data_IF_888445096051
#
_entry.id   IF_888445096051
#
_cell.length_a   1.000
_cell.length_b   1.000
_cell.length_c   1.000
_cell.angle_alpha   90.00
_cell.angle_beta   90.00
_cell.angle_gamma   90.00
#
_symmetry.space_group_name_H-M   'P 1'
#
loop_
_entity.id
_entity.type
_entity.pdbx_description
1 polymer ?
#
# COMPACT_ATOMS: atom_id res chain seq x y z
N UNK A 1 -2.08 -11.29 31.63
CA UNK A 1 -0.77 -11.94 31.80
C UNK A 1 0.54 -11.44 30.82
N UNK A 2 2.01 -11.17 31.54
CA UNK A 2 2.96 -10.65 30.96
C UNK A 2 4.06 -11.41 30.25
N UNK A 3 3.89 -11.11 28.97
CA UNK A 3 4.55 -11.99 28.18
C UNK A 3 6.06 -11.89 28.35
N UNK A 4 6.21 -13.25 28.64
CA UNK A 4 7.89 -13.49 29.00
C UNK A 4 8.64 -13.02 27.86
N UNK A 5 9.68 -12.85 27.77
CA UNK A 5 10.24 -12.81 26.60
C UNK A 5 11.31 -14.19 26.58
N UNK A 6 10.63 -14.88 25.25
CA UNK A 6 11.29 -15.87 25.01
C UNK A 6 13.43 -15.78 24.28
N UNK A 7 13.82 -16.70 24.89
CA UNK A 7 15.36 -16.63 24.83
C UNK A 7 15.50 -17.80 23.74
N UNK A 8 15.87 -17.58 22.50
CA UNK A 8 16.34 -18.44 21.42
C UNK A 8 17.51 -18.50 20.85
N UNK A 9 18.12 -19.60 20.31
CA UNK A 9 19.63 -19.71 19.98
C UNK A 9 19.48 -19.24 18.43
N UNK A 10 20.00 -18.04 17.87
CA UNK A 10 20.50 -17.71 16.63
C UNK A 10 21.66 -17.64 16.52
N UNK A 11 22.14 -17.92 15.83
CA UNK A 11 23.56 -18.43 14.86
C UNK A 11 24.43 -18.44 16.17
N UNK A 12 24.05 -20.19 16.90
CA UNK A 12 24.58 -20.18 18.78
C UNK A 12 24.58 -19.39 19.32
N UNK A 13 24.21 -18.20 19.59
CA UNK A 13 24.11 -17.33 20.08
C UNK A 13 22.40 -17.02 20.94
N UNK A 14 22.59 -16.79 22.24
CA UNK A 14 21.42 -16.58 22.94
C UNK A 14 20.51 -15.29 22.31
N UNK A 15 19.81 -15.35 21.86
CA UNK A 15 18.86 -13.68 21.62
C UNK A 15 18.04 -13.97 22.49
N UNK A 16 17.43 -12.08 22.72
CA UNK A 16 16.21 -12.81 23.73
C UNK A 16 15.48 -11.22 23.03
N UNK A 17 14.11 -11.54 22.99
CA UNK A 17 13.54 -10.60 21.40
C UNK A 17 12.80 -9.82 22.58
N UNK A 18 12.68 -8.60 22.06
CA UNK A 18 11.88 -7.75 22.54
C UNK A 18 10.72 -7.36 22.97
N UNK A 19 10.25 -6.66 23.40
CA UNK A 19 8.19 -6.47 23.74
C UNK A 19 7.71 -6.52 22.16
N UNK A 20 8.74 -5.26 21.36
CA UNK A 20 8.15 -4.77 20.01
C UNK A 20 8.44 -5.97 18.83
N UNK A 21 9.31 -6.94 19.13
CA UNK A 21 9.65 -8.06 17.98
C UNK A 21 8.90 -9.11 18.60
N UNK A 22 8.68 -9.27 19.69
CA UNK A 22 7.41 -10.57 19.71
C UNK A 22 6.27 -9.54 19.88
N UNK A 23 5.36 -8.76 19.67
CA UNK A 23 4.03 -8.37 18.99
C UNK A 23 4.52 -8.28 17.61
N UNK A 24 5.40 -8.02 16.56
CA UNK A 24 5.52 -8.36 15.11
C UNK A 24 5.62 -9.86 14.81
N UNK A 25 6.64 -10.67 15.65
CA UNK A 25 6.40 -12.15 15.29
C UNK A 25 4.78 -12.82 15.48
N UNK A 26 4.64 -12.12 16.26
CA UNK A 26 2.89 -12.60 16.79
C UNK A 26 1.57 -12.32 15.66
N UNK A 27 2.16 -10.90 15.31
CA UNK A 27 1.01 -10.00 14.40
C UNK A 27 1.39 -11.03 13.30
N UNK A 28 2.29 -11.30 12.85
CA UNK A 28 2.31 -12.19 11.34
C UNK A 28 2.23 -13.94 11.86
N UNK A 29 1.55 -14.41 12.60
CA UNK A 29 1.38 -15.55 13.23
C UNK A 29 2.50 -16.57 13.50
N UNK A 30 3.83 -16.34 13.62
CA UNK A 30 5.07 -16.90 13.53
C UNK A 30 5.25 -17.03 15.27
N UNK A 31 6.22 -18.01 15.06
CA UNK A 31 6.66 -18.09 16.47
C UNK A 31 8.14 -18.09 16.66
N UNK A 32 9.04 -17.30 18.09
CA UNK A 32 10.24 -17.62 18.21
C UNK A 32 11.22 -18.22 17.52
N UNK A 33 10.55 -19.49 17.61
CA UNK A 33 11.50 -20.52 17.31
C UNK A 33 11.33 -21.02 15.68
N UNK A 34 10.51 -20.73 14.90
CA UNK A 34 10.59 -20.53 13.59
C UNK A 34 11.21 -19.14 12.86
N UNK A 35 11.45 -18.23 13.71
CA UNK A 35 12.59 -16.86 13.52
C UNK A 35 14.37 -17.70 13.48
N UNK A 36 14.08 -18.66 14.60
CA UNK A 36 15.76 -19.13 14.68
C UNK A 36 15.90 -19.99 13.79
N UNK A 37 14.91 -20.86 13.33
CA UNK A 37 15.00 -21.73 11.95
C UNK A 37 14.96 -21.07 10.96
N UNK A 38 14.50 -20.23 10.33
CA UNK A 38 14.72 -18.86 9.29
C UNK A 38 16.01 -18.58 8.92
N UNK A 39 16.68 -18.09 10.00
CA UNK A 39 17.84 -17.34 10.21
C UNK A 39 18.73 -18.44 9.49
N UNK A 40 18.57 -19.66 10.14
CA UNK A 40 19.40 -20.84 10.19
C UNK A 40 19.48 -21.47 8.62
N UNK A 41 18.09 -21.10 8.27
CA UNK A 41 17.85 -21.29 6.54
C UNK A 41 18.98 -19.94 5.45
N UNK A 42 19.33 -19.11 6.24
CA UNK A 42 19.84 -18.13 5.37
C UNK A 42 19.33 -16.84 5.62
N UNK A 43 17.63 -16.88 5.83
CA UNK A 43 17.13 -15.29 6.37
C UNK A 43 17.94 -14.36 7.00
N UNK A 44 17.74 -13.14 6.89
CA UNK A 44 18.46 -11.98 7.77
C UNK A 44 17.36 -12.03 8.89
N UNK A 45 17.30 -11.61 10.23
CA UNK A 45 17.01 -11.68 11.57
C UNK A 45 15.53 -10.47 10.87
N UNK A 46 15.63 -9.70 10.55
CA UNK A 46 14.22 -8.47 9.96
C UNK A 46 13.78 -9.52 9.28
N UNK A 47 14.20 -9.74 8.14
CA UNK A 47 13.31 -10.33 7.30
C UNK A 47 12.57 -11.48 7.86
N UNK A 48 13.45 -12.46 8.80
CA UNK A 48 12.65 -13.86 9.74
C UNK A 48 11.71 -13.99 10.11
N UNK A 49 11.85 -12.13 10.84
CA UNK A 49 10.19 -11.60 12.00
C UNK A 49 9.10 -10.47 10.88
N UNK A 50 8.88 -9.94 10.04
CA UNK A 50 8.54 -9.29 9.12
C UNK A 50 7.77 -10.65 8.02
N UNK A 51 8.60 -11.87 7.84
CA UNK A 51 7.60 -13.08 6.88
C UNK A 51 6.36 -13.11 7.39
N UNK A 52 5.28 -13.65 6.50
CA UNK A 52 4.44 -14.36 7.57
C UNK A 52 4.59 -15.73 7.30
N UNK A 53 3.65 -16.53 8.05
CA UNK A 53 3.99 -18.40 8.08
C UNK A 53 3.73 -18.84 6.90
N UNK A 54 4.63 -19.68 6.13
CA UNK A 54 4.74 -20.65 4.66
C UNK A 54 5.30 -19.71 3.57
N UNK A 55 5.84 -18.57 4.28
CA UNK A 55 6.62 -17.63 2.49
C UNK A 55 7.91 -18.40 2.00
N UNK A 56 8.46 -18.38 1.25
CA UNK A 56 9.54 -19.26 0.58
C UNK A 56 10.71 -17.87 0.67
N UNK A 57 11.92 -17.79 0.77
CA UNK A 57 12.64 -16.39 1.16
C UNK A 57 13.03 -15.96 -0.32
N UNK A 58 13.08 -16.50 -1.59
CA UNK A 58 12.69 -16.18 -2.62
C UNK A 58 11.25 -15.24 -2.85
N UNK A 59 10.65 -15.85 -2.95
CA UNK A 59 9.17 -15.25 -2.80
C UNK A 59 8.58 -13.69 -2.09
N UNK A 60 9.42 -14.05 -0.58
CA UNK A 60 9.50 -12.66 0.15
C UNK A 60 10.20 -11.89 -0.64
N UNK A 61 11.43 -12.10 -1.11
CA UNK A 61 12.49 -10.78 -1.81
C UNK A 61 11.75 -10.10 -2.95
N UNK A 62 11.49 -10.93 -3.74
CA UNK A 62 10.23 -11.08 -5.10
C UNK A 62 9.22 -9.89 -4.54
N UNK A 63 8.73 -10.35 -3.60
CA UNK A 63 7.14 -9.22 -3.65
C UNK A 63 7.49 -8.14 -2.73
N UNK A 64 8.53 -7.87 -1.97
CA UNK A 64 9.44 -6.91 -1.60
C UNK A 64 10.05 -5.84 -2.15
N UNK A 65 10.73 -6.69 -3.66
CA UNK A 65 11.16 -5.81 -4.58
C UNK A 65 10.31 -4.52 -5.39
N UNK A 66 9.44 -5.42 -6.14
CA UNK A 66 8.05 -5.21 -6.15
C UNK A 66 7.08 -4.01 -5.49
N UNK A 67 6.66 -4.37 -4.40
CA UNK A 67 5.79 -3.59 -3.70
C UNK A 67 6.73 -1.90 -3.18
N UNK A 68 8.34 -2.28 -3.48
CA UNK A 68 9.26 -0.90 -3.37
C UNK A 68 8.73 -0.13 -5.23
N UNK A 69 9.38 -0.94 -5.97
CA UNK A 69 8.49 -0.48 -7.19
C UNK A 69 7.51 0.00 -7.23
N UNK A 70 6.04 -0.50 -7.12
CA UNK A 70 5.03 0.10 -7.00
C UNK A 70 4.80 1.50 -6.72
N UNK A 71 5.27 1.78 -4.85
CA UNK A 71 5.29 3.29 -4.20
C UNK A 71 6.33 3.76 -5.27
N UNK A 72 7.37 3.47 -6.02
CA UNK A 72 7.71 4.64 -6.71
C UNK A 72 7.40 4.91 -7.55
N UNK A 73 6.57 4.10 -8.28
CA UNK A 73 5.27 4.25 -9.50
C UNK A 73 4.44 5.28 -9.37
N UNK A 74 3.73 4.85 -7.82
CA UNK A 74 2.55 5.76 -7.34
C UNK A 74 3.26 7.36 -6.94
N UNK A 75 4.24 7.39 -6.27
CA UNK A 75 5.09 8.62 -5.67
C UNK A 75 5.05 9.33 -7.02
N UNK A 76 5.64 8.84 -8.21
CA UNK A 76 6.15 9.95 -9.55
C UNK A 76 4.48 10.11 -9.81
N UNK A 77 3.62 9.12 -9.81
CA UNK A 77 2.17 9.71 -10.33
C UNK A 77 1.35 11.10 -9.55
N UNK A 78 1.68 10.65 -8.56
CA UNK A 78 1.03 11.65 -7.66
C UNK A 78 2.15 12.70 -7.67
N UNK A 79 3.28 13.17 -7.91
CA UNK A 79 3.91 14.24 -7.94
C UNK A 79 3.66 14.80 -9.44
N UNK A 80 3.27 14.12 -10.59
CA UNK A 80 3.11 14.38 -11.64
C UNK A 80 1.82 15.38 -11.84
N UNK A 81 0.72 14.26 -10.93
CA UNK A 81 -0.33 15.01 -11.01
C UNK A 81 -0.65 16.64 -10.19
N UNK A 82 -0.04 16.75 -9.05
CA UNK A 82 0.73 17.54 -8.14
C UNK A 82 1.16 18.77 -9.63
N UNK A 83 1.91 18.03 -9.86
CA UNK A 83 2.83 19.61 -10.92
C UNK A 83 1.51 20.20 -11.79
N UNK A 84 0.90 19.12 -12.62
CA UNK A 84 -0.21 19.66 -13.03
C UNK A 84 -1.30 20.78 -12.96
N UNK A 85 -1.41 20.11 -11.39
CA UNK A 85 -2.31 20.80 -10.65
C UNK A 85 -2.08 22.40 -10.48
N UNK A 86 -0.95 22.35 -10.47
CA UNK A 86 0.23 23.27 -9.76
C UNK A 86 0.38 24.06 -11.18
N UNK A 87 0.50 23.93 -12.17
CA UNK A 87 0.49 24.64 -13.51
C UNK A 87 -0.70 24.64 -13.79
N UNK A 88 -2.22 24.40 -13.97
CA UNK A 88 -3.33 24.65 -14.28
C UNK A 88 -3.55 25.72 -13.07
N UNK A 89 -3.59 25.84 -11.97
CA UNK A 89 -3.46 27.12 -10.98
C UNK A 89 -2.20 28.08 -11.40
N UNK A 90 -1.52 28.07 -12.13
CA UNK A 90 -0.71 29.62 -12.65
C UNK A 90 -1.11 29.72 -13.41
N UNK A 91 -1.33 28.94 -14.84
CA UNK A 91 -1.78 29.47 -16.05
C UNK A 91 -3.39 30.11 -15.88
N UNK A 92 -4.39 29.34 -15.19
CA UNK A 92 -5.55 29.48 -15.29
C UNK A 92 -6.15 29.26 -13.85
N UNK A 93 -5.88 30.86 -13.16
CA UNK A 93 -6.29 30.74 -11.70
C UNK A 93 -7.62 31.48 -11.73
N UNK A 94 -8.43 32.06 -12.22
CA UNK A 94 -9.94 32.33 -12.30
C UNK A 94 -10.21 30.30 -12.17
N UNK A 95 -10.17 29.49 -12.91
CA UNK A 95 -10.86 28.47 -12.64
C UNK A 95 -10.74 27.81 -10.90
N UNK A 96 -10.27 28.32 -10.18
CA UNK A 96 -10.18 27.90 -9.17
C UNK A 96 -10.45 29.15 -7.78
N UNK A 97 -10.50 30.39 -8.61
CA UNK A 97 -10.56 31.89 -7.54
C UNK A 97 -12.32 31.86 -7.44
N UNK A 98 -13.02 32.08 -8.83
CA UNK A 98 -13.89 32.27 -9.40
C UNK A 98 -15.25 31.19 -8.84
N UNK A 99 -16.17 31.49 -8.18
CA UNK A 99 -17.17 30.75 -8.42
C UNK A 99 -17.79 30.18 -8.96
N UNK A 100 -17.39 29.08 -9.88
CA UNK A 100 -18.06 28.22 -11.24
C UNK A 100 -19.37 28.10 -11.05
N UNK A 101 -20.53 28.99 -11.30
CA UNK A 101 -21.54 28.74 -11.54
C UNK A 101 -22.19 28.43 -12.73
N UNK A 102 -22.48 26.94 -12.55
CA UNK A 102 -22.88 25.80 -13.79
C UNK A 102 -24.27 25.11 -13.50
N UNK A 103 -25.37 26.17 -14.02
CA UNK A 103 -26.55 25.36 -13.62
C UNK A 103 -26.90 24.99 -14.94
N UNK A 104 -27.11 23.45 -14.85
CA UNK A 104 -27.92 23.02 -15.59
C UNK A 104 -28.78 23.32 -15.98
N UNK A 105 -29.44 23.65 -17.65
CA UNK A 105 -30.31 23.77 -17.70
C UNK A 105 -31.25 22.98 -18.01
N UNK A 106 -32.12 23.08 -17.39
CA UNK A 106 -33.54 21.28 -17.29
C UNK A 106 -33.87 21.15 -18.55
N UNK A 107 -33.74 21.91 -19.74
CA UNK A 107 -34.66 21.88 -20.78
C UNK A 107 -33.37 21.14 -21.87
N UNK A 108 -32.70 21.79 -21.87
CA UNK A 108 -31.15 21.12 -22.92
C UNK A 108 -31.07 19.91 -22.53
N UNK A 109 -31.05 19.45 -21.21
CA UNK A 109 -30.51 17.92 -20.38
C UNK A 109 -31.64 16.73 -20.76
N UNK A 110 -33.26 17.04 -20.30
CA UNK A 110 -34.24 16.13 -20.83
C UNK A 110 -34.52 16.38 -22.33
N UNK A 111 -34.38 17.48 -22.97
CA UNK A 111 -34.74 16.82 -24.49
C UNK A 111 -33.52 16.19 -25.18
N UNK A 112 -32.22 16.57 -25.23
CA UNK A 112 -30.91 16.37 -25.81
C UNK A 112 -30.70 15.20 -25.19
N UNK A 113 -30.68 14.71 -24.25
CA UNK A 113 -30.08 13.51 -23.45
C UNK A 113 -30.78 12.27 -23.55
N UNK A 114 -32.27 12.71 -23.25
CA UNK A 114 -33.39 11.27 -24.13
C UNK A 114 -33.25 11.41 -25.36
N UNK A 115 -33.09 12.03 -26.13
CA UNK A 115 -32.92 12.00 -27.50
C UNK A 115 -31.91 10.94 -28.36
N UNK A 116 -30.54 11.93 -27.95
CA UNK A 116 -29.47 10.84 -28.17
C UNK A 116 -29.70 9.17 -27.69
N UNK A 117 -29.99 8.96 -26.58
CA UNK A 117 -29.66 7.64 -25.40
C UNK A 117 -30.99 6.65 -25.37
N UNK A 118 -31.90 7.52 -25.36
CA UNK A 118 -33.35 6.53 -25.13
C UNK A 118 -32.72 5.31 -26.36
N UNK A 119 -32.60 5.68 -27.79
CA UNK A 119 -32.62 5.11 -28.81
C UNK A 119 -31.27 3.48 -28.59
N UNK A 120 -30.77 3.50 -27.44
CA UNK A 120 -29.70 2.74 -26.99
C UNK A 120 -29.89 1.70 -26.04
N UNK A 121 -31.75 1.99 -25.57
CA UNK A 121 -31.68 0.65 -24.74
C UNK A 121 -32.62 -0.12 -24.67
N UNK A 122 -33.44 -0.09 -26.41
CA UNK A 122 -34.07 -0.69 -27.36
C UNK A 122 -33.84 -1.79 -27.42
N UNK A 123 -32.51 -2.40 -27.19
CA UNK A 123 -31.71 -3.78 -27.78
C UNK A 123 -31.49 -4.92 -26.78
#
# INVERSE_FOLDING_TARGET
>A
MARKARIVTINDKPYRFTKSEMELIESHGITAGMVSKRVKDGWELHEAMDAPEGTRLSEYREKKTIERLEQARLERKLERERKKEAELRRKKPHLFNVPQKHSRDPYWFDNTYNQMFKKWQEV
#
